data_IF_783720476400
#
_entry.id   IF_783720476400
#
_cell.length_a   1.000
_cell.length_b   1.000
_cell.length_c   1.000
_cell.angle_alpha   90.00
_cell.angle_beta   90.00
_cell.angle_gamma   90.00
#
_symmetry.space_group_name_H-M   'P 1'
#
loop_
_entity.id
_entity.type
_entity.pdbx_description
1 polymer ?
#
# COMPACT_ATOMS: atom_id res chain seq x y z
N UNK A 1 -0.55 18.38 11.56
CA UNK A 1 -0.06 17.30 11.64
C UNK A 1 1.48 17.34 12.14
N UNK A 2 2.01 16.85 13.18
CA UNK A 2 3.88 17.35 12.99
C UNK A 2 4.56 16.59 12.18
N UNK A 3 5.80 17.19 11.91
CA UNK A 3 6.51 16.37 11.17
C UNK A 3 7.16 14.96 11.08
N UNK A 4 7.15 14.86 12.15
CA UNK A 4 7.78 13.66 13.22
C UNK A 4 6.32 12.49 12.49
N UNK A 5 4.88 12.91 12.62
CA UNK A 5 3.61 12.11 12.52
C UNK A 5 3.94 11.65 10.93
N UNK A 6 4.24 12.82 10.29
CA UNK A 6 4.28 12.83 8.49
C UNK A 6 5.42 12.02 7.84
N UNK A 7 6.68 11.52 8.62
CA UNK A 7 7.90 11.43 8.58
C UNK A 7 8.04 9.32 8.79
N UNK A 8 7.03 9.20 9.83
CA UNK A 8 6.73 8.07 10.46
C UNK A 8 5.40 7.15 9.07
N UNK A 9 4.52 8.48 8.67
CA UNK A 9 3.51 7.58 7.63
C UNK A 9 4.41 7.19 5.97
N UNK A 10 5.36 8.43 5.93
CA UNK A 10 5.87 8.34 4.78
C UNK A 10 7.11 6.66 4.83
N UNK A 11 7.95 6.42 6.04
CA UNK A 11 8.08 5.43 6.24
C UNK A 11 7.16 4.24 6.26
N UNK A 12 6.32 4.46 7.00
CA UNK A 12 5.17 2.77 6.47
C UNK A 12 4.99 2.47 5.21
N UNK A 13 4.18 3.59 4.86
CA UNK A 13 3.71 3.39 3.50
C UNK A 13 5.17 2.91 2.40
N UNK A 14 5.80 3.77 2.30
CA UNK A 14 7.35 3.31 1.22
C UNK A 14 7.67 1.87 1.95
N UNK A 15 7.43 1.10 2.88
CA UNK A 15 8.00 -0.41 3.21
C UNK A 15 6.64 -0.85 2.49
N UNK A 16 5.43 -0.55 3.30
CA UNK A 16 4.32 -1.02 2.76
C UNK A 16 3.81 -1.27 1.16
N UNK A 17 4.04 -0.12 0.02
CA UNK A 17 3.99 -0.15 -1.05
C UNK A 17 5.36 -1.11 -1.90
N UNK A 18 6.31 -1.09 -1.54
CA UNK A 18 7.19 -2.00 -1.66
C UNK A 18 7.31 -2.97 -1.64
N UNK A 19 6.68 -3.86 -0.98
CA UNK A 19 6.45 -5.04 -0.43
C UNK A 19 5.47 -5.36 -2.04
N UNK A 20 5.83 -6.83 -2.60
CA UNK A 20 4.70 -7.40 -3.82
C UNK A 20 3.64 -7.52 -3.42
N UNK A 21 2.92 -6.96 -4.01
CA UNK A 21 1.15 -7.33 -3.75
C UNK A 21 0.98 -7.31 -5.44
N UNK A 22 -0.83 -7.64 -5.22
CA UNK A 22 -1.18 -7.73 -6.49
C UNK A 22 -1.79 -6.65 -7.25
N UNK A 23 -1.42 -5.56 -7.14
CA UNK A 23 -0.96 -4.20 -7.60
C UNK A 23 0.23 -4.13 -8.32
N UNK A 24 1.06 -4.31 -7.38
CA UNK A 24 2.81 -4.75 -8.01
C UNK A 24 2.53 -5.58 -8.64
N UNK A 25 2.26 -6.55 -9.19
CA UNK A 25 2.28 -7.98 -10.07
C UNK A 25 1.72 -6.99 -11.88
N UNK A 26 0.18 -6.94 -11.27
CA UNK A 26 0.06 -6.33 -12.64
C UNK A 26 0.45 -5.36 -13.56
N UNK A 27 1.07 -4.35 -12.56
CA UNK A 27 2.34 -3.03 -12.84
C UNK A 27 2.99 -3.66 -13.58
N UNK A 28 3.96 -4.72 -13.33
CA UNK A 28 5.03 -5.22 -13.80
C UNK A 28 4.66 -6.15 -15.01
N UNK A 29 3.33 -6.86 -15.02
CA UNK A 29 2.86 -7.61 -15.94
C UNK A 29 2.40 -7.25 -17.32
N UNK A 30 1.67 -5.44 -17.03
CA UNK A 30 1.43 -4.75 -17.90
C UNK A 30 2.36 -4.30 -18.71
N UNK A 31 3.30 -3.42 -17.94
CA UNK A 31 5.01 -3.21 -18.33
C UNK A 31 5.84 -3.83 -19.04
N UNK A 32 5.59 -5.06 -18.70
CA UNK A 32 6.33 -5.94 -19.48
C UNK A 32 5.60 -6.81 -21.11
N UNK A 33 4.06 -6.40 -20.98
CA UNK A 33 3.48 -7.27 -22.39
C UNK A 33 3.12 -5.49 -23.19
N UNK A 34 2.06 -4.73 -22.64
CA UNK A 34 1.85 -3.83 -23.19
C UNK A 34 2.89 -2.59 -23.13
N UNK A 35 4.20 -2.78 -22.52
CA UNK A 35 5.03 -1.06 -22.57
C UNK A 35 5.06 -0.71 -21.24
N UNK A 36 5.53 0.62 -21.52
CA UNK A 36 5.48 1.22 -19.74
C UNK A 36 4.74 2.55 -20.08
N UNK A 37 4.86 2.75 -21.11
CA UNK A 37 3.56 3.81 -21.31
C UNK A 37 2.14 3.81 -21.10
N UNK A 38 1.21 1.92 -21.89
CA UNK A 38 0.08 1.82 -21.45
C UNK A 38 0.37 1.42 -20.07
N UNK A 39 1.20 0.98 -19.05
CA UNK A 39 0.73 0.59 -17.83
C UNK A 39 0.75 1.52 -16.66
N UNK A 40 0.71 2.47 -17.48
CA UNK A 40 0.39 3.83 -16.87
C UNK A 40 -1.00 4.08 -16.59
N UNK A 41 -1.83 3.66 -17.50
CA UNK A 41 -3.08 3.57 -16.94
C UNK A 41 -3.20 2.77 -15.87
N UNK A 42 -2.57 1.29 -15.60
CA UNK A 42 -3.00 0.68 -14.84
C UNK A 42 -2.90 1.21 -13.26
N UNK A 43 -1.30 2.26 -13.73
CA UNK A 43 -0.88 2.81 -12.12
C UNK A 43 -1.94 3.54 -12.02
N UNK A 44 -2.36 4.54 -12.86
CA UNK A 44 -3.61 5.49 -12.60
C UNK A 44 -4.99 4.66 -11.87
N UNK A 45 -5.13 3.62 -12.62
CA UNK A 45 -6.25 2.88 -12.03
C UNK A 45 -6.28 2.42 -10.22
N UNK A 46 -5.17 1.53 -10.14
CA UNK A 46 -4.69 1.39 -8.44
C UNK A 46 -4.52 3.25 -7.74
N UNK A 47 -3.72 3.99 -8.47
CA UNK A 47 -3.40 4.90 -7.49
C UNK A 47 -5.08 5.84 -7.51
N UNK A 48 -6.40 5.59 -8.08
CA UNK A 48 -7.83 6.11 -7.90
C UNK A 48 -8.05 4.87 -7.03
N UNK A 49 -8.21 3.98 -7.07
CA UNK A 49 -8.52 3.43 -6.00
C UNK A 49 -8.01 3.34 -4.40
N UNK A 50 -6.69 3.79 -4.43
CA UNK A 50 -6.23 3.94 -3.10
C UNK A 50 -6.86 5.34 -2.78
N UNK A 51 -7.01 6.25 -3.29
CA UNK A 51 -7.09 7.44 -3.17
C UNK A 51 -8.72 7.29 -2.91
N UNK A 52 -9.67 6.75 -2.99
CA UNK A 52 -11.09 6.36 -3.10
C UNK A 52 -11.19 5.43 -1.57
N UNK A 53 -10.37 4.63 -1.54
CA UNK A 53 -10.52 3.90 -0.08
C UNK A 53 -9.57 5.16 0.98
N UNK A 54 -8.86 5.85 0.64
CA UNK A 54 -8.59 6.67 1.61
C UNK A 54 -9.37 7.97 2.33
N UNK A 55 -10.10 8.08 0.91
CA UNK A 55 -11.19 9.35 1.35
C UNK A 55 -12.59 8.63 1.79
N UNK A 56 -12.73 6.80 1.94
CA UNK A 56 -13.36 6.05 2.70
C UNK A 56 -13.20 6.63 4.03
N UNK A 57 -11.88 5.83 4.57
CA UNK A 57 -11.50 6.04 5.76
C UNK A 57 -11.62 7.14 6.44
N UNK A 58 -11.05 8.33 5.68
CA UNK A 58 -11.48 9.77 6.11
C UNK A 58 -12.53 10.02 6.60
N UNK A 59 -13.53 10.03 6.04
CA UNK A 59 -15.30 10.36 5.79
C UNK A 59 -15.49 9.29 7.35
N UNK A 60 -15.10 8.20 7.25
CA UNK A 60 -15.54 7.17 8.24
C UNK A 60 -14.79 7.67 9.67
N UNK A 61 -14.15 7.79 9.79
CA UNK A 61 -13.28 8.45 10.57
C UNK A 61 -13.90 9.40 11.98
N UNK A 62 -14.60 10.61 10.60
CA UNK A 62 -15.24 11.72 11.71
C UNK A 62 -16.37 11.17 12.19
N UNK A 63 -16.97 10.04 11.64
CA UNK A 63 -18.19 9.49 12.03
C UNK A 63 -17.90 8.50 13.50
N UNK A 64 -16.80 7.81 12.96
CA UNK A 64 -16.16 7.21 14.22
C UNK A 64 -16.23 7.78 15.35
N UNK A 65 -15.18 8.86 15.33
CA UNK A 65 -15.00 9.83 16.13
C UNK A 65 -16.09 10.56 17.03
N UNK A 66 -17.05 10.83 16.65
CA UNK A 66 -18.41 11.21 16.81
C UNK A 66 -19.16 10.53 17.53
N UNK A 67 -19.12 9.57 17.29
CA UNK A 67 -19.67 8.44 18.08
C UNK A 67 -19.25 7.68 18.72
N UNK A 68 -17.91 7.39 18.86
CA UNK A 68 -17.76 6.82 20.60
C UNK A 68 -15.80 6.69 20.60
N UNK A 69 -15.84 7.08 21.76
CA UNK A 69 -14.19 6.80 21.96
C UNK A 69 -13.60 5.35 22.11
N UNK A 70 -14.31 4.64 22.37
CA UNK A 70 -13.99 3.45 22.40
C UNK A 70 -13.75 2.39 21.34
N UNK A 71 -14.88 2.99 20.13
CA UNK A 71 -15.05 2.53 19.17
C UNK A 71 -13.35 3.31 18.36
N UNK A 72 -12.70 4.16 18.56
CA UNK A 72 -11.50 4.33 18.22
C UNK A 72 -10.46 3.83 18.68
N UNK A 73 -10.24 3.64 19.84
CA UNK A 73 -9.45 2.83 20.42
C UNK A 73 -9.62 1.49 20.30
N UNK A 74 -10.36 0.62 19.89
CA UNK A 74 -10.69 -0.53 19.24
C UNK A 74 -10.15 -0.53 17.69
N UNK A 75 -10.45 0.57 17.06
CA UNK A 75 -9.80 0.30 15.22
C UNK A 75 -8.21 0.74 15.29
N UNK A 76 -7.78 1.59 16.44
CA UNK A 76 -6.17 1.76 16.64
C UNK A 76 -5.47 0.12 17.10
N UNK A 77 -6.29 -0.16 18.10
CA UNK A 77 -5.81 -1.70 18.41
C UNK A 77 -5.54 -2.35 17.45
N UNK A 78 -6.53 -2.66 16.19
CA UNK A 78 -6.88 -3.31 15.34
C UNK A 78 -5.76 -2.78 14.65
N UNK A 79 -5.33 -1.81 14.28
CA UNK A 79 -4.53 -1.44 13.45
C UNK A 79 -2.88 -1.28 13.67
N UNK A 80 -2.90 -1.45 14.97
CA UNK A 80 -1.43 -1.79 15.61
C UNK A 80 -1.00 -3.40 15.74
N UNK A 81 -2.19 -3.93 16.38
CA UNK A 81 -2.12 -5.70 15.73
C UNK A 81 -1.41 -6.12 14.25
N UNK A 82 -2.32 -5.15 13.19
CA UNK A 82 -2.37 -5.31 12.21
C UNK A 82 -0.54 -5.09 11.15
N UNK A 83 -0.39 -3.93 11.99
CA UNK A 83 1.25 -3.72 11.48
C UNK A 83 1.99 -4.66 12.08
N UNK A 84 1.98 -5.08 13.72
CA UNK A 84 2.68 -6.23 14.18
C UNK A 84 2.29 -7.44 13.39
N UNK A 85 1.36 -8.10 13.06
CA UNK A 85 1.45 -9.16 12.17
C UNK A 85 1.91 -9.06 11.03
N UNK A 86 2.21 -7.84 9.87
CA UNK A 86 2.48 -7.58 8.61
C UNK A 86 4.11 -7.95 9.20
N UNK A 87 4.90 -7.29 10.05
CA UNK A 87 6.02 -7.55 10.34
C UNK A 87 6.40 -8.87 10.80
N UNK A 88 6.06 -9.49 11.20
CA UNK A 88 5.90 -10.94 11.84
C UNK A 88 5.69 -11.71 10.28
N UNK A 89 4.34 -11.23 9.70
CA UNK A 89 4.45 -11.91 8.41
C UNK A 89 5.67 -11.72 7.51
N UNK A 90 6.22 -10.41 7.21
CA UNK A 90 7.18 -10.63 6.41
C UNK A 90 8.53 -11.13 6.92
N UNK A 91 8.42 -11.29 8.09
CA UNK A 91 10.26 -11.85 8.69
C UNK A 91 9.93 -13.18 8.66
N UNK A 92 8.78 -13.98 8.29
CA UNK A 92 8.23 -15.55 8.12
C UNK A 92 8.76 -15.92 7.16
N UNK A 93 8.40 -14.57 5.82
CA UNK A 93 8.13 -15.06 4.20
C UNK A 93 8.93 -15.67 3.71
N UNK A 94 8.71 -17.14 2.91
CA UNK A 94 9.55 -18.06 2.43
C UNK A 94 10.57 -17.27 1.38
N UNK A 95 11.85 -17.38 1.39
CA UNK A 95 12.16 -16.84 0.28
C UNK A 95 12.41 -17.90 -0.69
N UNK A 96 10.73 -18.00 -1.49
CA UNK A 96 10.65 -18.60 -3.18
C UNK A 96 10.98 -17.72 -4.16
N UNK A 97 10.91 -18.42 -4.97
CA UNK A 97 10.77 -17.69 -6.51
C UNK A 97 8.91 -16.75 -6.51
N UNK A 98 9.07 -15.74 -6.40
CA UNK A 98 7.39 -15.52 -6.63
C UNK A 98 7.20 -16.16 -7.67
N UNK A 99 5.98 -17.18 -7.17
CA UNK A 99 5.39 -17.95 -7.59
C UNK A 99 5.12 -16.94 -8.81
N UNK A 100 4.92 -17.01 -9.70
CA UNK A 100 3.75 -16.93 -11.23
C UNK A 100 2.58 -17.12 -10.97
N UNK A 101 2.12 -16.36 -10.18
CA UNK A 101 0.82 -16.14 -9.73
C UNK A 101 -0.26 -16.00 -10.96
N UNK A 102 -0.33 -16.89 -12.02
CA UNK A 102 -1.18 -17.02 -12.97
C UNK A 102 -1.00 -16.16 -13.95
N UNK A 103 0.19 -16.80 -15.16
CA UNK A 103 -0.22 -16.43 -16.34
C UNK A 103 -1.80 -16.66 -16.87
N UNK A 104 -2.63 -15.69 -16.73
CA UNK A 104 -4.21 -15.42 -17.38
C UNK A 104 -3.44 -15.64 -18.44
N UNK A 105 -3.92 -16.46 -19.84
CA UNK A 105 -3.74 -16.17 -21.08
C UNK A 105 -4.54 -15.23 -21.32
N UNK A 106 -4.30 -13.47 -21.21
CA UNK A 106 -4.85 -12.40 -22.03
C UNK A 106 -4.97 -12.32 -23.56
N UNK A 107 -6.13 -12.48 -23.98
CA UNK A 107 -6.45 -11.96 -25.10
C UNK A 107 -4.73 -11.43 -26.25
N UNK A 108 -4.89 -11.67 -27.43
CA UNK A 108 -3.99 -11.37 -28.32
C UNK A 108 -3.99 -9.97 -28.72
N UNK A 109 -5.02 -9.52 -28.48
CA UNK A 109 -5.47 -8.20 -28.75
C UNK A 109 -4.92 -7.25 -27.55
N UNK A 110 -4.14 -6.42 -28.06
CA UNK A 110 -3.88 -4.99 -27.20
C UNK A 110 -5.14 -4.36 -26.06
N UNK A 111 -5.48 -4.46 -24.81
CA UNK A 111 -6.25 -4.01 -24.60
C UNK A 111 -6.17 -2.15 -24.47
N UNK A 112 -7.69 -1.88 -24.72
CA UNK A 112 -7.49 -0.48 -24.65
C UNK A 112 -6.86 0.63 -23.28
N UNK A 113 -6.80 1.62 -23.26
CA UNK A 113 -6.08 2.58 -22.23
C UNK A 113 -7.56 2.34 -20.88
N UNK A 114 -8.17 2.48 -21.19
CA UNK A 114 -9.89 2.63 -20.22
C UNK A 114 -9.62 0.92 -19.45
N UNK A 115 -9.09 -0.24 -20.47
CA UNK A 115 -9.15 -1.67 -20.23
C UNK A 115 -8.26 -1.56 -18.98
N UNK A 116 -7.26 -1.02 -18.71
CA UNK A 116 -6.22 -1.16 -18.45
C UNK A 116 -6.01 -0.46 -16.95
N UNK A 117 -6.61 0.80 -17.19
CA UNK A 117 -7.05 1.29 -15.69
C UNK A 117 -8.13 0.60 -14.87
N UNK A 118 -9.59 0.44 -15.89
CA UNK A 118 -9.83 -0.61 -14.70
C UNK A 118 -9.57 -1.62 -14.17
N UNK A 119 -8.87 -2.42 -14.94
CA UNK A 119 -8.20 -3.54 -14.37
C UNK A 119 -7.07 -3.08 -12.90
N UNK A 120 -6.22 -2.04 -13.36
CA UNK A 120 -5.73 -1.74 -12.18
C UNK A 120 -7.04 -1.04 -11.49
N UNK A 121 -7.77 -0.46 -11.30
CA UNK A 121 -8.60 0.10 -10.11
C UNK A 121 -9.36 -1.12 -9.70
N UNK A 122 -9.49 -2.02 -10.50
CA UNK A 122 -10.48 -3.55 -9.57
C UNK A 122 -9.17 -4.43 -8.79
N UNK A 123 -8.13 -4.03 -9.11
CA UNK A 123 -7.04 -5.17 -8.44
C UNK A 123 -6.93 -3.91 -7.25
N UNK A 124 -6.48 -2.78 -7.46
CA UNK A 124 -6.00 -1.42 -6.16
C UNK A 124 -7.70 -1.66 -5.20
N UNK A 125 -8.89 -1.59 -5.87
CA UNK A 125 -9.85 -1.64 -4.64
C UNK A 125 -10.42 -3.26 -3.90
N UNK A 126 -9.54 -3.94 -4.20
CA UNK A 126 -9.85 -5.51 -3.89
C UNK A 126 -8.06 -6.13 -3.02
N UNK A 127 -7.49 -4.94 -2.64
CA UNK A 127 -6.11 -5.72 -2.68
C UNK A 127 -6.09 -5.69 -1.25
N UNK A 128 -6.10 -6.73 -0.70
CA UNK A 128 -6.44 -6.68 1.04
C UNK A 128 -5.57 -5.87 2.10
N UNK A 129 -4.25 -5.79 1.34
CA UNK A 129 -2.99 -4.91 2.30
C UNK A 129 -3.38 -3.59 1.83
N UNK A 130 -4.21 -2.68 1.21
CA UNK A 130 -4.83 -1.77 1.04
C UNK A 130 -5.58 -1.13 1.84
N UNK A 131 -6.65 -2.26 1.25
CA UNK A 131 -8.16 -2.10 2.16
C UNK A 131 -7.90 -2.46 4.00
N UNK A 132 -6.54 -2.87 4.96
CA UNK A 132 -6.38 -3.36 5.69
C UNK A 132 -5.68 -1.77 6.09
N UNK A 133 -4.67 -1.43 5.45
CA UNK A 133 -4.13 -0.33 5.59
C UNK A 133 -5.41 0.93 5.78
N UNK A 134 -5.65 1.25 4.97
CA UNK A 134 -6.18 2.28 5.05
C UNK A 134 -7.77 2.29 5.69
N UNK A 135 -8.27 1.38 6.36
CA UNK A 135 -9.52 0.95 7.39
C UNK A 135 -9.00 1.24 8.10
N UNK A 136 -7.67 0.13 8.83
CA UNK A 136 -7.52 0.26 10.41
C UNK A 136 -6.28 1.51 10.57
N UNK A 137 -5.80 1.72 9.84
CA UNK A 137 -4.11 2.10 9.61
C UNK A 137 -4.39 3.51 9.62
N UNK A 138 -5.00 4.46 8.40
CA UNK A 138 -4.94 5.60 8.03
C UNK A 138 -5.28 6.72 8.90
N UNK A 139 -6.68 6.23 9.67
CA UNK A 139 -7.08 7.31 10.57
C UNK A 139 -5.97 7.97 11.70
N UNK A 140 -5.20 7.05 11.72
CA UNK A 140 -4.21 7.19 12.99
C UNK A 140 -3.30 8.38 12.83
N UNK A 141 -2.92 8.51 11.11
CA UNK A 141 -2.11 9.20 10.53
C UNK A 141 -2.84 10.98 11.10
N UNK A 142 -3.95 10.96 10.90
CA UNK A 142 -4.86 11.79 11.03
C UNK A 142 -5.03 13.27 12.31
N UNK A 143 -4.95 14.12 12.62
CA UNK A 143 -4.30 14.84 14.14
C UNK A 143 -5.53 15.60 14.07
N UNK A 144 -6.44 14.51 14.53
CA UNK A 144 -8.07 15.20 15.06
C UNK A 144 -8.13 16.74 15.74
N UNK A 145 -6.74 17.06 16.20
CA UNK A 145 -6.78 18.29 17.11
C UNK A 145 -6.79 20.02 15.94
N UNK A 146 -6.39 19.67 14.90
CA UNK A 146 -5.75 20.08 13.82
C UNK A 146 -6.65 19.90 12.10
N UNK A 147 -7.15 21.12 11.66
CA UNK A 147 -7.90 21.15 10.09
C UNK A 147 -7.32 19.49 9.69
N UNK A 148 -8.48 18.55 8.95
CA UNK A 148 -8.54 17.63 8.48
C UNK A 148 -7.87 17.85 7.24
N UNK A 149 -8.60 18.62 6.55
CA UNK A 149 -8.52 18.52 4.78
C UNK A 149 -6.98 19.16 4.43
N UNK A 150 -6.24 19.96 4.72
CA UNK A 150 -4.61 20.06 4.42
C UNK A 150 -4.10 18.91 4.83
N UNK A 151 -4.39 17.98 5.63
CA UNK A 151 -3.75 16.91 6.62
C UNK A 151 -4.13 15.92 5.93
N UNK A 152 -4.82 15.65 5.37
CA UNK A 152 -5.09 14.42 3.86
C UNK A 152 -5.10 14.97 3.22
N UNK A 153 -4.99 15.81 2.33
CA UNK A 153 -4.22 16.24 1.17
C UNK A 153 -2.79 16.10 1.14
N UNK A 154 -2.22 16.17 2.06
CA UNK A 154 -0.69 15.74 2.42
C UNK A 154 -0.57 14.77 2.23
N UNK A 155 -1.62 13.99 3.03
CA UNK A 155 -1.01 12.34 3.23
C UNK A 155 -1.59 11.54 1.80
N UNK A 156 -2.13 12.19 1.24
CA UNK A 156 -2.65 11.88 -0.13
C UNK A 156 -1.93 11.70 -1.19
N UNK A 157 -1.38 12.85 -1.41
CA UNK A 157 -0.39 13.35 -2.35
C UNK A 157 1.23 12.69 -1.94
N UNK A 158 1.24 12.62 -0.58
CA UNK A 158 2.39 11.76 -0.13
C UNK A 158 2.21 9.97 -0.74
N UNK A 159 1.13 9.35 -0.10
CA UNK A 159 0.75 7.93 -0.97
C UNK A 159 0.67 8.40 -2.41
N UNK A 160 -0.06 8.98 -3.34
CA UNK A 160 0.08 8.87 -4.63
C UNK A 160 1.53 9.11 -5.24
N UNK A 161 1.81 9.97 -4.94
CA UNK A 161 4.01 9.86 -5.56
C UNK A 161 4.57 8.68 -5.09
N UNK A 162 4.03 8.08 -4.11
CA UNK A 162 5.05 7.44 -4.03
C UNK A 162 4.60 6.23 -4.63
N UNK A 163 3.36 5.59 -4.37
CA UNK A 163 2.88 4.28 -5.19
C UNK A 163 2.85 4.59 -6.94
N UNK A 164 2.64 5.83 -7.31
CA UNK A 164 2.81 5.54 -8.77
C UNK A 164 4.38 5.93 -9.09
N UNK A 165 5.33 6.50 -8.20
CA UNK A 165 6.65 6.41 -8.23
C UNK A 165 7.42 4.97 -8.83
N UNK A 166 6.74 4.13 -7.65
CA UNK A 166 7.15 2.48 -7.02
C UNK A 166 6.50 1.50 -8.30
N UNK A 167 5.12 1.50 -8.08
CA UNK A 167 4.30 0.88 -9.37
C UNK A 167 4.94 0.90 -10.92
N UNK A 168 5.79 2.26 -11.09
CA UNK A 168 6.32 2.50 -11.97
C UNK A 168 7.46 1.90 -12.15
N UNK A 169 7.82 1.99 -10.96
CA UNK A 169 9.79 1.07 -11.21
C UNK A 169 9.42 -0.31 -11.56
N UNK A 170 8.28 -0.94 -10.51
CA UNK A 170 7.52 -2.23 -11.01
C UNK A 170 7.09 -2.98 -12.37
N UNK A 171 6.76 -1.54 -12.99
CA UNK A 171 6.62 -1.60 -15.19
C UNK A 171 7.69 -1.56 -15.56
N UNK A 172 8.62 -0.51 -15.26
CA UNK A 172 9.77 -0.47 -15.79
C UNK A 172 11.03 -1.80 -15.94
N UNK A 173 11.06 -1.84 -14.95
CA UNK A 173 12.38 -3.17 -14.49
C UNK A 173 11.43 -4.00 -14.05
N UNK A 174 10.45 -4.56 -14.59
CA UNK A 174 10.10 -5.82 -14.28
C UNK A 174 10.87 -7.37 -14.69
N UNK A 175 11.78 -7.69 -15.29
CA UNK A 175 12.75 -8.48 -15.50
C UNK A 175 13.76 -8.23 -14.57
N UNK A 176 14.48 -7.24 -14.09
CA UNK A 176 15.65 -6.39 -13.33
C UNK A 176 14.67 -6.58 -11.50
N UNK A 177 13.61 -6.29 -11.62
CA UNK A 177 12.76 -6.17 -10.28
C UNK A 177 12.82 -7.59 -10.03
N UNK A 178 12.15 -8.88 -10.74
CA UNK A 178 11.97 -10.36 -10.52
C UNK A 178 13.29 -10.60 -10.62
N UNK A 179 14.41 -10.12 -10.97
CA UNK A 179 16.03 -11.26 -10.62
C UNK A 179 16.41 -10.58 -8.73
N UNK A 180 16.04 -9.38 -8.94
CA UNK A 180 16.36 -9.03 -7.63
C UNK A 180 15.58 -9.61 -6.40
N UNK A 181 14.59 -9.82 -6.33
CA UNK A 181 13.61 -10.62 -5.54
C UNK A 181 14.01 -12.26 -5.69
N UNK A 182 14.72 -12.29 -6.76
CA UNK A 182 15.28 -13.98 -6.94
C UNK A 182 16.01 -14.37 -6.26
N UNK A 183 16.52 -13.60 -5.47
CA UNK A 183 17.63 -13.78 -4.93
C UNK A 183 17.53 -13.65 -3.55
N UNK A 184 17.54 -15.03 -2.86
CA UNK A 184 17.09 -15.60 -1.75
C UNK A 184 17.02 -14.63 -0.30
N UNK A 185 19.00 -14.20 -0.24
CA UNK A 185 19.12 -13.49 0.68
C UNK A 185 18.91 -11.95 0.51
N UNK A 186 18.84 -11.61 -0.84
CA UNK A 186 18.52 -10.07 -0.68
C UNK A 186 16.82 -9.43 -0.61
N UNK A 187 16.13 -10.65 -0.89
CA UNK A 187 14.60 -10.89 -0.66
C UNK A 187 14.30 -11.01 1.15
N UNK A 188 15.00 -11.94 1.91
CA UNK A 188 15.52 -11.73 3.35
C UNK A 188 15.46 -10.74 4.14
N UNK A 189 16.56 -9.94 3.80
CA UNK A 189 16.94 -8.88 4.07
C UNK A 189 16.04 -7.68 3.47
N UNK A 190 15.65 -7.10 2.99
CA UNK A 190 14.41 -6.89 2.43
C UNK A 190 12.62 -7.00 3.40
N UNK A 191 12.37 -8.28 3.72
CA UNK A 191 11.62 -8.44 3.94
C UNK A 191 11.90 -8.48 5.75
N UNK A 192 13.00 -8.40 5.86
CA UNK A 192 13.51 -8.42 7.76
C UNK A 192 13.49 -6.93 8.15
N UNK A 193 13.69 -6.25 6.85
CA UNK A 193 14.16 -4.49 7.14
C UNK A 193 12.28 -4.06 7.39
N UNK A 194 11.96 -3.99 6.44
CA UNK A 194 10.55 -3.95 6.84
C UNK A 194 9.35 -4.49 7.38
N UNK A 195 10.04 -5.96 7.92
CA UNK A 195 9.15 -6.17 9.05
C UNK A 195 9.41 -5.44 10.10
N UNK A 196 10.87 -5.40 10.17
CA UNK A 196 11.12 -4.56 12.03
C UNK A 196 10.42 -3.43 11.92
N UNK A 197 10.78 -2.60 10.32
CA UNK A 197 9.48 -1.21 10.50
C UNK A 197 7.95 -1.41 11.00
N UNK A 198 7.67 -2.54 10.33
CA UNK A 198 6.17 -2.58 10.65
C UNK A 198 5.86 -2.98 12.22
N UNK A 199 6.30 -3.73 12.49
CA UNK A 199 6.72 -4.14 14.56
C UNK A 199 6.97 -2.65 15.24
N UNK A 200 7.51 -2.11 14.78
CA UNK A 200 8.13 -0.86 15.48
C UNK A 200 6.79 0.30 15.38
N UNK A 201 6.53 0.06 14.17
CA UNK A 201 5.62 1.29 13.85
C UNK A 201 3.96 0.79 15.10
N UNK A 202 3.53 -0.28 14.54
CA UNK A 202 2.85 -1.27 15.43
C UNK A 202 2.88 -0.90 16.98
N UNK A 203 3.90 -0.91 17.38
CA UNK A 203 4.15 -0.94 19.18
C UNK A 203 4.58 0.78 19.14
N UNK A 204 4.48 1.48 18.66
CA UNK A 204 4.59 2.65 18.79
C UNK A 204 3.39 3.11 18.71
N UNK A 205 2.34 3.13 18.08
CA UNK A 205 0.94 3.22 17.80
C UNK A 205 0.09 2.33 19.22
N UNK A 206 0.39 0.94 19.05
CA UNK A 206 -0.01 0.67 20.62
C UNK A 206 0.17 1.28 21.57
N UNK A 207 1.41 2.08 21.84
CA UNK A 207 1.75 2.90 22.99
C UNK A 207 1.41 4.19 23.35
N UNK A 208 1.11 4.68 22.25
CA UNK A 208 0.58 5.94 21.71
C UNK A 208 -0.44 6.26 23.05
N UNK A 209 -0.09 6.74 24.01
CA UNK A 209 -1.62 7.35 24.70
C UNK A 209 -2.69 8.17 24.20
N UNK A 210 -3.47 7.91 22.92
CA UNK A 210 -5.23 8.43 22.97
C UNK A 210 -5.70 7.16 22.03
#
# INVERSE_FOLDING_TARGET
>A
MTLHLWLVYTGVIVALIAIPSPSALISMTHGLRYGQRRAIATIAGGASAALLLMTGSALGLGAILAASTTAFMLLKGVGAAYLIWLGISAWRAKTGPVAETGSVALPVDEPGIFTLFRRGFTVGISNPKDLLFFAALFPNFIDTSAPHVGQFALLALTWTVLDCSIMFCYACMGKRVSSLFSHPKRLRMFNRASGSLFIFAGTALAASAR
#
